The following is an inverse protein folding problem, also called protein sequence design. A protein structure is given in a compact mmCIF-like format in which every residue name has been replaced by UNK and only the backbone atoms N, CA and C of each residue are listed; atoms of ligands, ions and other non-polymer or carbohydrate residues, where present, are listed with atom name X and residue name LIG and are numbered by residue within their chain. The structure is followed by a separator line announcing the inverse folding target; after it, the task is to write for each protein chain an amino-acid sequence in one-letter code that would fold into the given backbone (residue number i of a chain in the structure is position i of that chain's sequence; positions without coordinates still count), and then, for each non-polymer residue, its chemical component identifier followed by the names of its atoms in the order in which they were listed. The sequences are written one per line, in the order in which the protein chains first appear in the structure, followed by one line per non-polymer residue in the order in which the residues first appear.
data_IF_002562447744
#
_entry.id   IF_002562447744
#
_cell.length_a   1.000
_cell.length_b   1.000
_cell.length_c   1.000
_cell.angle_alpha   90.00
_cell.angle_beta   90.00
_cell.angle_gamma   90.00
#
_symmetry.space_group_name_H-M   'P 1'
#
loop_
_entity.id
_entity.type
_entity.pdbx_description
1 polymer ?
#
# COMPACT_ATOMS: atom_id res chain seq x y z
N UNK A 1 12.46 19.98 2.46
CA UNK A 1 13.64 19.21 3.69
C UNK A 1 13.53 17.82 3.88
N UNK A 2 12.43 17.40 4.18
CA UNK A 2 12.55 15.66 5.06
C UNK A 2 13.09 15.06 3.85
N UNK A 3 12.61 14.72 2.31
CA UNK A 3 13.30 13.96 1.15
C UNK A 3 14.76 13.89 0.73
N UNK A 4 15.22 15.37 0.87
CA UNK A 4 16.53 15.38 1.05
C UNK A 4 17.46 14.86 1.99
N UNK A 5 16.93 14.92 3.43
CA UNK A 5 17.32 14.15 4.34
C UNK A 5 17.82 12.82 3.86
N UNK A 6 16.14 12.52 3.47
CA UNK A 6 15.98 10.87 3.01
C UNK A 6 17.26 10.31 2.18
N UNK A 7 17.53 10.95 1.67
CA UNK A 7 18.19 11.00 0.04
C UNK A 7 17.04 10.14 -0.70
N UNK A 8 16.14 11.15 -1.08
CA UNK A 8 15.21 10.96 -2.05
C UNK A 8 15.68 11.31 -3.62
N UNK A 9 15.66 10.41 -4.52
CA UNK A 9 16.07 10.54 -5.92
C UNK A 9 15.19 9.62 -6.77
N UNK A 10 14.22 10.18 -7.37
CA UNK A 10 13.56 9.50 -8.51
C UNK A 10 14.67 8.73 -9.77
N UNK A 11 14.67 7.79 -9.79
CA UNK A 11 15.48 6.86 -10.96
C UNK A 11 15.08 6.85 -12.21
N UNK A 12 15.83 6.67 -13.47
CA UNK A 12 15.38 6.26 -14.79
C UNK A 12 14.00 5.88 -14.87
N UNK A 13 13.59 4.92 -14.37
CA UNK A 13 12.48 4.03 -14.85
C UNK A 13 11.18 4.74 -13.80
N UNK A 14 11.53 5.72 -13.17
CA UNK A 14 10.18 6.97 -12.68
C UNK A 14 9.95 5.93 -10.84
N UNK A 15 11.29 5.56 -10.71
CA UNK A 15 11.09 5.24 -9.22
C UNK A 15 11.71 5.38 -8.43
N UNK A 16 11.04 5.79 -6.79
CA UNK A 16 11.73 6.94 -5.88
C UNK A 16 12.74 5.93 -5.06
N UNK A 17 14.20 6.51 -5.10
CA UNK A 17 15.00 5.49 -4.34
C UNK A 17 15.36 6.35 -2.99
N UNK A 18 15.18 5.80 -1.94
CA UNK A 18 15.84 6.80 -0.56
C UNK A 18 17.03 6.26 -0.07
N UNK A 19 18.16 6.67 -1.32
CA UNK A 19 19.91 6.19 -0.73
C UNK A 19 20.16 6.76 0.65
N UNK A 20 19.69 7.57 1.31
CA UNK A 20 19.92 7.61 2.99
C UNK A 20 19.41 6.83 3.71
N UNK A 21 18.27 6.13 3.21
CA UNK A 21 17.72 5.18 4.63
C UNK A 21 18.17 3.49 4.30
N UNK A 22 18.32 2.93 5.49
CA UNK A 22 18.76 1.40 5.36
C UNK A 22 17.21 0.99 5.00
N UNK A 23 16.77 -0.03 3.75
CA UNK A 23 15.59 -0.22 2.99
C UNK A 23 15.81 -1.53 3.50
N UNK A 24 16.97 -2.58 4.05
CA UNK A 24 17.22 -3.73 4.50
C UNK A 24 18.02 -3.94 5.66
N UNK A 25 17.98 -5.13 6.44
CA UNK A 25 18.92 -5.32 7.31
C UNK A 25 20.51 -5.10 6.94
N UNK A 26 20.76 -5.88 5.93
CA UNK A 26 21.76 -5.72 5.04
C UNK A 26 22.34 -4.57 4.27
N UNK A 27 21.94 -3.83 4.56
CA UNK A 27 21.94 -2.37 4.00
C UNK A 27 23.45 -1.59 4.68
N UNK A 28 24.16 -1.32 3.58
CA UNK A 28 25.51 -0.49 4.08
C UNK A 28 25.53 0.95 4.08
N UNK A 29 24.88 1.37 3.30
CA UNK A 29 24.88 2.97 2.79
C UNK A 29 23.79 3.68 3.61
N UNK A 30 22.76 3.54 3.90
CA UNK A 30 21.57 3.91 4.85
C UNK A 30 21.74 4.95 6.30
N UNK A 31 21.97 5.92 6.15
CA UNK A 31 22.31 6.44 7.60
C UNK A 31 21.17 6.62 8.50
N UNK A 32 19.69 6.39 7.92
CA UNK A 32 18.55 6.56 8.72
C UNK A 32 18.06 4.93 8.84
N UNK A 33 16.90 4.99 9.51
CA UNK A 33 16.48 3.62 9.42
C UNK A 33 14.96 4.10 10.25
N UNK A 34 13.54 3.57 9.84
CA UNK A 34 12.34 3.39 9.96
C UNK A 34 12.62 2.74 11.96
N UNK A 35 11.62 3.29 12.52
CA UNK A 35 11.45 2.77 13.56
C UNK A 35 10.81 1.58 13.90
N UNK A 36 11.02 0.71 14.56
CA UNK A 36 10.05 -0.39 14.75
C UNK A 36 9.48 -1.00 15.99
N UNK A 37 8.84 0.58 16.66
CA UNK A 37 8.01 0.81 17.60
C UNK A 37 6.65 0.98 16.23
N UNK A 38 5.83 0.06 16.51
CA UNK A 38 4.78 0.58 16.06
C UNK A 38 3.37 1.73 15.95
N UNK A 39 3.51 2.23 17.27
CA UNK A 39 2.77 3.45 17.57
C UNK A 39 3.60 4.67 17.29
N UNK A 40 4.92 4.19 17.08
CA UNK A 40 5.48 5.88 16.44
C UNK A 40 5.60 6.18 15.02
N UNK A 41 5.64 4.59 14.28
CA UNK A 41 5.56 4.07 13.14
C UNK A 41 3.74 5.39 12.67
N UNK A 42 2.87 4.57 13.57
CA UNK A 42 1.20 5.48 13.29
C UNK A 42 1.86 6.98 13.44
N UNK A 43 2.27 7.70 14.35
CA UNK A 43 1.92 8.85 14.75
C UNK A 43 2.98 9.75 13.43
N UNK A 44 4.01 8.96 12.39
CA UNK A 44 4.84 9.51 11.89
C UNK A 44 3.47 9.49 10.46
N UNK A 45 2.35 8.69 10.34
CA UNK A 45 1.82 8.54 9.35
C UNK A 45 0.68 9.69 9.59
N UNK A 46 0.50 10.03 10.62
CA UNK A 46 -0.44 11.33 10.80
C UNK A 46 0.33 12.65 10.87
N UNK A 47 1.58 12.79 11.54
CA UNK A 47 2.01 13.94 11.34
C UNK A 47 2.16 13.86 9.85
N UNK A 48 2.88 12.70 8.75
CA UNK A 48 3.35 13.05 7.46
C UNK A 48 2.32 13.86 6.65
N UNK A 49 1.15 12.71 6.80
CA UNK A 49 0.05 13.15 5.53
C UNK A 49 -0.72 14.46 6.36
N UNK A 50 -0.91 14.77 7.35
CA UNK A 50 -1.40 16.32 7.92
C UNK A 50 -0.58 17.38 7.13
N UNK A 51 1.03 17.17 7.38
CA UNK A 51 1.77 18.10 6.32
C UNK A 51 1.51 17.60 4.95
N UNK A 52 1.34 16.65 4.22
CA UNK A 52 0.63 16.69 2.66
C UNK A 52 -0.80 17.11 2.51
N UNK A 53 -1.03 17.01 3.80
CA UNK A 53 -3.05 18.08 3.16
C UNK A 53 -2.49 19.30 3.23
N UNK A 54 -1.88 19.93 4.21
CA UNK A 54 -1.48 21.49 4.11
C UNK A 54 -1.01 21.43 2.81
N UNK A 55 -0.08 20.71 2.42
CA UNK A 55 0.87 21.41 1.13
C UNK A 55 0.01 21.16 -0.05
N UNK A 56 -0.99 19.97 0.12
CA UNK A 56 -1.76 19.56 -1.52
C UNK A 56 -3.04 19.89 -1.03
N UNK A 57 -3.77 20.83 -0.65
CA UNK A 57 -5.68 21.20 0.14
C UNK A 57 -5.90 20.80 -1.15
N UNK A 58 -5.62 20.51 -2.46
CA UNK A 58 -6.75 20.26 -3.40
C UNK A 58 -6.27 19.04 -3.74
N UNK A 59 -5.56 18.03 -3.18
CA UNK A 59 -4.58 16.97 -3.41
C UNK A 59 -3.46 17.05 -4.54
N UNK A 60 -3.08 15.85 -4.76
CA UNK A 60 -1.94 15.82 -5.45
C UNK A 60 -2.01 16.14 -6.81
N UNK A 61 -1.38 16.95 -7.75
CA UNK A 61 -2.34 18.01 -9.27
C UNK A 61 -1.24 16.70 -10.29
N UNK A 62 -2.22 16.40 -10.82
CA UNK A 62 -2.03 14.88 -12.20
C UNK A 62 -1.69 15.46 -13.55
N UNK A 63 -1.87 16.86 -13.58
CA UNK A 63 -1.37 17.65 -14.45
C UNK A 63 -0.72 18.53 -14.65
N UNK A 64 0.71 17.91 -13.87
CA UNK A 64 2.02 18.88 -13.89
C UNK A 64 2.77 18.70 -14.90
N UNK A 65 3.56 19.16 -15.68
CA UNK A 65 4.40 18.96 -16.75
C UNK A 65 5.53 17.83 -16.18
N UNK A 66 5.88 16.77 -16.99
CA UNK A 66 6.71 15.63 -16.49
C UNK A 66 8.01 16.45 -16.63
N UNK A 67 8.85 16.04 -15.63
CA UNK A 67 10.20 16.86 -15.59
C UNK A 67 10.79 18.23 -15.03
N UNK A 68 9.48 18.72 -14.34
CA UNK A 68 9.19 19.78 -13.65
C UNK A 68 9.68 19.41 -12.44
N UNK A 69 9.92 20.05 -11.48
CA UNK A 69 10.42 20.45 -10.40
C UNK A 69 9.19 19.96 -9.44
N UNK A 70 7.82 20.69 -9.28
CA UNK A 70 6.57 20.22 -8.88
C UNK A 70 6.37 18.72 -9.37
N UNK A 71 6.60 18.62 -10.37
CA UNK A 71 6.63 16.90 -10.63
C UNK A 71 7.47 16.11 -10.08
N UNK A 72 8.26 16.27 -9.85
CA UNK A 72 9.26 15.38 -9.17
C UNK A 72 8.67 15.52 -7.88
N UNK A 73 8.57 16.29 -7.36
CA UNK A 73 8.10 16.61 -5.72
C UNK A 73 6.81 15.69 -5.52
N UNK A 74 5.59 16.35 -6.39
CA UNK A 74 4.50 14.98 -6.51
C UNK A 74 4.54 13.90 -6.88
N UNK A 75 5.80 13.15 -7.28
CA UNK A 75 6.22 12.44 -7.80
C UNK A 75 6.95 11.42 -6.49
N UNK A 76 7.97 12.21 -5.87
CA UNK A 76 8.41 11.64 -4.39
C UNK A 76 7.06 11.80 -3.01
N UNK A 77 6.41 12.61 -3.36
CA UNK A 77 5.27 12.71 -2.44
C UNK A 77 4.26 11.55 -2.18
N UNK A 78 3.85 11.01 -3.93
CA UNK A 78 3.01 9.58 -4.21
C UNK A 78 3.83 8.70 -4.03
N UNK A 79 4.99 8.49 -4.24
CA UNK A 79 5.78 7.19 -4.30
C UNK A 79 6.33 7.07 -2.42
N UNK A 80 6.60 8.45 -1.54
CA UNK A 80 7.21 8.13 -0.59
C UNK A 80 5.92 7.22 0.69
N UNK A 81 4.64 7.44 0.25
CA UNK A 81 3.81 6.15 0.85
C UNK A 81 3.93 4.92 1.07
N UNK A 82 4.90 4.77 -0.08
CA UNK A 82 5.19 3.34 -0.31
C UNK A 82 6.34 2.56 0.74
N UNK A 83 7.44 3.53 1.15
CA UNK A 83 8.16 3.70 2.20
C UNK A 83 7.48 3.74 3.41
N UNK A 84 6.44 4.43 3.76
CA UNK A 84 5.52 4.23 4.93
C UNK A 84 5.12 3.03 5.04
N UNK A 85 4.54 2.11 4.26
CA UNK A 85 4.06 1.11 4.28
C UNK A 85 5.01 0.08 4.73
N UNK A 86 6.19 0.26 4.40
CA UNK A 86 6.79 -0.62 4.32
C UNK A 86 7.58 -0.59 6.01
N UNK A 87 7.90 0.85 6.61
CA UNK A 87 8.01 1.22 7.48
C UNK A 87 6.94 0.31 8.66
N UNK A 88 5.62 0.75 8.49
CA UNK A 88 4.66 0.15 9.12
C UNK A 88 4.34 -1.65 9.28
N UNK A 89 4.88 -2.69 8.20
CA UNK A 89 5.15 -3.45 7.90
C UNK A 89 6.03 -4.22 9.12
N UNK A 90 7.19 -3.52 8.49
CA UNK A 90 8.58 -4.18 9.66
C UNK A 90 8.17 -3.67 10.82
N UNK A 91 7.63 -2.56 11.56
CA UNK A 91 7.28 -1.98 12.72
C UNK A 91 6.45 -3.60 13.34
N UNK A 92 5.29 -3.77 12.83
CA UNK A 92 4.28 -4.54 12.76
C UNK A 92 4.72 -6.02 13.64
N UNK A 93 5.91 -6.52 12.03
CA UNK A 93 6.59 -7.86 12.41
C UNK A 93 7.55 -7.48 13.70
N UNK A 94 8.50 -6.18 13.99
CA UNK A 94 9.38 -6.37 15.23
C UNK A 94 8.45 -6.45 16.53
N UNK A 95 7.48 -6.10 16.45
CA UNK A 95 6.62 -5.28 17.87
C UNK A 95 6.25 -7.13 18.01
N UNK A 96 5.33 -8.12 17.02
CA UNK A 96 5.22 -8.98 17.27
C UNK A 96 6.26 -10.58 16.98
N UNK A 97 7.34 -10.66 16.79
CA UNK A 97 8.50 -11.30 16.26
C UNK A 97 7.71 -13.04 15.99
N UNK A 98 7.53 -13.30 17.01
CA UNK A 98 6.62 -14.47 17.78
C UNK A 98 5.12 -15.12 17.18
N UNK A 99 4.27 -14.16 16.23
CA UNK A 99 3.29 -14.37 15.99
C UNK A 99 2.99 -15.34 14.49
N UNK A 100 2.62 -16.21 14.31
CA UNK A 100 2.06 -17.10 13.42
C UNK A 100 2.53 -16.29 12.36
N UNK A 101 1.70 -15.23 11.74
CA UNK A 101 1.33 -14.58 10.25
C UNK A 101 1.23 -13.10 10.76
N UNK A 102 1.21 -12.37 9.79
CA UNK A 102 1.15 -10.95 9.83
C UNK A 102 -0.59 -10.07 10.24
N UNK A 103 -1.60 -11.30 10.25
CA UNK A 103 -2.72 -11.20 10.53
C UNK A 103 -2.81 -11.28 12.13
N UNK A 104 -2.01 -12.28 12.61
CA UNK A 104 -2.30 -12.92 14.22
C UNK A 104 -1.47 -11.13 14.65
N UNK A 105 -0.31 -10.40 13.91
CA UNK A 105 0.42 -9.69 14.59
C UNK A 105 -0.64 -8.64 13.94
N UNK A 106 -1.60 -8.02 13.54
CA UNK A 106 -3.02 -7.00 13.91
C UNK A 106 -3.78 -7.45 14.83
N UNK A 107 -4.09 -8.73 15.09
CA UNK A 107 -5.39 -9.11 16.17
C UNK A 107 -3.97 -8.87 17.33
N UNK A 108 -3.02 -9.05 17.77
CA UNK A 108 -2.82 -8.94 18.79
C UNK A 108 -2.15 -7.31 19.23
N UNK A 109 -1.93 -6.60 17.95
CA UNK A 109 -1.86 -5.17 18.18
C UNK A 109 -3.37 -4.51 18.65
N UNK A 110 -4.53 -4.97 17.86
CA UNK A 110 -5.49 -4.78 18.61
C UNK A 110 -6.17 -4.76 20.19
N UNK A 111 -5.46 -6.27 20.64
CA UNK A 111 -5.47 -6.49 21.80
C UNK A 111 -4.88 -5.73 22.48
N UNK A 112 -3.87 -5.19 22.55
CA UNK A 112 -2.99 -4.59 23.57
C UNK A 112 -3.45 -2.98 23.48
N UNK A 113 -4.25 -2.41 22.11
CA UNK A 113 -4.50 -1.02 21.76
C UNK A 113 -6.00 -0.95 21.26
N UNK A 114 -6.95 -0.81 22.56
CA UNK A 114 -8.58 -0.83 22.59
C UNK A 114 -9.05 0.09 21.78
N UNK A 115 -8.30 1.74 21.70
CA UNK A 115 -8.12 3.02 21.49
C UNK A 115 -7.96 3.15 20.20
N UNK A 116 -6.45 2.46 19.53
CA UNK A 116 -5.91 2.87 18.28
C UNK A 116 -5.92 1.25 17.56
N UNK A 117 -7.29 1.06 16.88
CA UNK A 117 -7.42 -0.15 16.15
C UNK A 117 -7.22 -0.16 14.79
N UNK A 118 -6.95 -1.11 13.99
CA UNK A 118 -7.40 -1.70 13.07
C UNK A 118 -8.50 -2.30 12.75
N UNK A 119 -9.40 -1.93 11.87
CA UNK A 119 -10.96 -2.59 11.32
C UNK A 119 -10.58 -2.92 10.07
N UNK A 120 -11.21 -3.70 9.85
CA UNK A 120 -11.58 -4.58 8.07
C UNK A 120 -12.01 -3.30 7.36
N UNK A 121 -12.20 -3.24 6.11
CA UNK A 121 -12.40 -2.48 5.55
C UNK A 121 -12.41 -3.13 3.92
N UNK A 122 -13.22 -2.69 3.01
CA UNK A 122 -13.73 -2.83 1.59
C UNK A 122 -12.50 -3.00 0.53
N UNK A 123 -12.31 -4.43 0.03
CA UNK A 123 -10.97 -4.55 -0.34
C UNK A 123 -10.60 -5.03 -1.51
N UNK A 124 -11.94 -4.68 -2.57
CA UNK A 124 -12.10 -4.21 -4.26
C UNK A 124 -10.76 -4.46 -5.04
N UNK A 125 -10.09 -3.12 -5.03
CA UNK A 125 -9.05 -2.75 -5.24
C UNK A 125 -7.58 -3.61 -4.94
N UNK A 126 -7.85 -4.32 -3.82
CA UNK A 126 -6.54 -5.17 -3.75
C UNK A 126 -7.32 -6.98 -3.90
N UNK A 127 -7.86 -6.64 -5.00
CA UNK A 127 -8.18 -8.22 -5.37
C UNK A 127 -8.28 -8.65 -6.67
N UNK A 128 -6.89 -7.74 -7.68
CA UNK A 128 -7.14 -7.79 -8.77
C UNK A 128 -7.17 -9.52 -9.56
N UNK A 129 -7.09 -9.09 -10.77
CA UNK A 129 -7.14 -10.71 -11.66
C UNK A 129 -6.77 -9.99 -13.55
N UNK A 130 -6.24 -11.48 -14.14
CA UNK A 130 -6.19 -11.13 -15.17
C UNK A 130 -7.10 -12.58 -15.89
N UNK A 131 -7.50 -11.69 -16.93
CA UNK A 131 -8.30 -12.53 -18.20
C UNK A 131 -9.54 -11.81 -18.43
N UNK A 132 -11.04 -12.72 -18.56
CA UNK A 132 -12.25 -12.05 -18.58
C UNK A 132 -12.71 -12.32 -17.29
N UNK A 133 -14.37 -11.07 -16.98
CA UNK A 133 -14.71 -11.04 -15.79
C UNK A 133 -14.98 -12.22 -15.21
N UNK A 134 -15.26 -13.51 -15.71
CA UNK A 134 -15.81 -14.41 -15.49
C UNK A 134 -14.61 -15.15 -14.62
N UNK A 135 -13.32 -15.11 -15.04
CA UNK A 135 -12.42 -15.77 -14.81
C UNK A 135 -12.15 -15.49 -13.28
N UNK A 136 -12.74 -13.95 -12.63
CA UNK A 136 -12.17 -13.79 -11.45
C UNK A 136 -12.57 -14.64 -10.24
N UNK A 137 -13.51 -16.36 -10.77
CA UNK A 137 -13.83 -16.95 -9.83
C UNK A 137 -13.00 -17.66 -9.57
N UNK A 138 -12.36 -18.24 -10.96
CA UNK A 138 -11.37 -19.51 -10.75
C UNK A 138 -9.62 -18.72 -10.51
N UNK A 139 -9.20 -17.79 -10.52
CA UNK A 139 -8.63 -17.10 -10.06
C UNK A 139 -8.72 -16.89 -8.38
N UNK A 140 -9.97 -16.32 -7.81
CA UNK A 140 -9.91 -16.41 -6.28
C UNK A 140 -10.13 -17.83 -5.91
N UNK A 141 -10.43 -19.14 -6.30
CA UNK A 141 -10.46 -20.43 -6.08
C UNK A 141 -9.18 -21.05 -5.61
N UNK A 142 -7.99 -20.46 -6.59
CA UNK A 142 -6.73 -20.66 -6.48
C UNK A 142 -6.24 -19.66 -5.86
N UNK A 143 -6.04 -18.91 -5.68
CA UNK A 143 -5.12 -17.56 -5.23
C UNK A 143 -6.06 -17.33 -3.38
N UNK A 144 -7.32 -16.99 -3.74
CA UNK A 144 -7.90 -17.06 -2.37
C UNK A 144 -8.39 -15.00 -2.55
N UNK A 145 -9.19 -14.77 -1.83
CA UNK A 145 -9.43 -13.16 -1.62
C UNK A 145 -8.42 -12.42 -0.82
N UNK A 146 -7.82 -11.13 -1.32
CA UNK A 146 -7.08 -10.64 0.34
C UNK A 146 -8.15 -9.71 1.13
N UNK A 147 -7.82 -9.56 2.66
CA UNK A 147 -8.54 -8.89 3.23
C UNK A 147 -7.39 -7.25 3.21
N UNK A 148 -8.24 -6.60 3.52
CA UNK A 148 -7.86 -5.31 4.15
C UNK A 148 -8.37 -4.59 4.87
N UNK A 149 -7.51 -4.14 5.95
CA UNK A 149 -7.39 -3.42 7.30
C UNK A 149 -6.97 -1.46 7.59
N UNK A 150 -7.47 -0.95 7.95
CA UNK A 150 -7.13 0.36 8.21
C UNK A 150 -6.75 1.05 9.33
N UNK A 151 -6.12 1.63 9.82
CA UNK A 151 -6.48 2.51 10.73
C UNK A 151 -7.82 2.69 11.45
N UNK A 152 -8.13 3.16 12.51
CA UNK A 152 -9.41 3.00 13.17
C UNK A 152 -8.88 4.40 14.52
N UNK A 153 -10.15 5.32 14.43
CA UNK A 153 -9.63 6.38 15.69
C UNK A 153 -8.90 7.60 14.81
N UNK A 154 -7.98 7.42 14.56
CA UNK A 154 -6.87 8.95 14.59
C UNK A 154 -6.74 8.82 12.82
N UNK A 155 -7.38 8.40 12.12
CA UNK A 155 -7.40 8.40 11.25
C UNK A 155 -7.23 7.47 9.87
N UNK A 156 -7.59 7.40 8.88
CA UNK A 156 -7.34 6.28 7.75
C UNK A 156 -6.00 5.95 6.90
N UNK A 157 -5.13 6.48 8.03
CA UNK A 157 -3.66 6.88 7.11
C UNK A 157 -2.94 5.36 7.07
N UNK A 158 -2.95 4.25 7.96
CA UNK A 158 -2.42 3.01 7.83
C UNK A 158 -3.22 2.00 7.12
N UNK A 159 -2.53 1.25 5.71
CA UNK A 159 -3.38 0.38 5.51
C UNK A 159 -2.41 -1.36 5.34
N UNK A 160 -3.37 -2.13 6.37
CA UNK A 160 -2.21 -3.69 5.67
C UNK A 160 -3.47 -4.28 4.97
N UNK A 161 -3.25 -4.97 3.82
CA UNK A 161 -3.32 -6.00 3.28
C UNK A 161 -3.10 -7.32 3.19
N UNK A 162 -3.93 -8.04 3.49
CA UNK A 162 -3.14 -9.47 4.05
C UNK A 162 -4.33 -10.54 2.97
N UNK A 163 -3.18 -11.80 2.75
CA UNK A 163 -3.78 -13.04 1.71
C UNK A 163 -4.87 -13.93 2.63
N UNK A 164 -4.95 -14.87 2.26
CA UNK A 164 -6.06 -15.98 2.27
C UNK A 164 -5.14 -16.51 3.80
N UNK A 165 -3.87 -16.55 3.96
CA UNK A 165 -3.08 -17.58 4.63
C UNK A 165 -2.39 -16.31 6.04
N UNK A 166 -2.88 -14.94 5.92
CA UNK A 166 -2.57 -14.09 6.79
C UNK A 166 -1.31 -13.51 6.75
N UNK A 167 -0.86 -13.26 5.89
CA UNK A 167 0.67 -12.75 5.29
C UNK A 167 0.48 -11.84 4.61
N UNK A 168 1.33 -10.45 4.78
CA UNK A 168 1.03 -8.95 4.27
C UNK A 168 1.66 -8.95 2.74
N UNK A 169 0.28 -8.84 2.00
CA UNK A 169 0.43 -8.39 0.86
C UNK A 169 1.08 -7.43 -0.15
N UNK A 170 2.51 -7.10 -0.06
CA UNK A 170 2.97 -5.84 -0.12
C UNK A 170 4.21 -5.73 -1.26
N UNK A 171 4.71 -5.04 -1.83
CA UNK A 171 5.47 -4.88 -3.29
C UNK A 171 6.82 -4.85 -2.88
N UNK A 172 7.20 -4.78 -1.71
CA UNK A 172 8.67 -5.12 -1.21
C UNK A 172 8.70 -6.70 -0.84
N UNK A 173 7.88 -7.03 -1.37
CA UNK A 173 8.32 -9.04 -1.02
C UNK A 173 8.55 -9.06 -3.08
N UNK A 174 8.14 -8.43 -3.71
CA UNK A 174 8.61 -8.66 -5.48
C UNK A 174 9.86 -8.16 -5.77
N UNK A 175 9.81 -6.99 -5.24
CA UNK A 175 11.39 -6.05 -5.46
C UNK A 175 12.70 -6.96 -4.74
N UNK A 176 13.62 -7.05 -5.92
CA UNK A 176 14.77 -7.16 -5.54
C UNK A 176 15.58 -6.18 -4.82
N UNK A 177 16.39 -6.37 -3.94
CA UNK A 177 17.16 -5.07 -3.55
C UNK A 177 18.23 -5.20 -3.27
N UNK A 178 19.36 -4.40 -3.81
CA UNK A 178 20.73 -4.36 -3.64
C UNK A 178 21.82 -4.49 -2.03
N UNK A 179 23.24 -4.60 -2.11
CA UNK A 179 23.19 -4.46 -0.90
C UNK A 179 23.80 -2.65 -0.41
N UNK A 180 23.22 -1.77 -1.34
CA UNK A 180 23.20 -0.43 -0.78
C UNK A 180 21.69 0.03 -0.64
N UNK A 181 20.54 -0.57 -0.87
CA UNK A 181 19.53 -0.70 -0.59
C UNK A 181 18.66 -0.20 -1.57
N UNK A 182 19.29 0.04 -2.93
CA UNK A 182 18.27 -0.19 -4.23
C UNK A 182 17.89 -1.05 -4.22
N UNK A 183 16.35 -0.48 -4.95
CA UNK A 183 15.58 -1.21 -5.54
C UNK A 183 15.77 -0.93 -6.74
N UNK A 184 15.91 -3.00 -7.12
CA UNK A 184 15.91 -3.47 -8.79
C UNK A 184 14.25 -2.67 -9.43
N UNK A 185 14.25 -1.41 -10.31
CA UNK A 185 13.07 -1.36 -10.84
C UNK A 185 13.09 -1.25 -12.13
N UNK A 186 13.66 -2.26 -12.64
CA UNK A 186 13.37 -2.68 -13.77
C UNK A 186 12.21 -2.85 -14.96
N UNK A 187 11.81 -2.22 -15.44
CA UNK A 187 10.27 -2.36 -15.98
C UNK A 187 10.21 -4.05 -16.81
N UNK A 188 11.28 -4.76 -17.39
CA UNK A 188 11.45 -5.76 -18.30
C UNK A 188 11.69 -6.83 -17.05
N UNK A 189 11.61 -6.66 -15.91
CA UNK A 189 11.70 -7.85 -15.20
C UNK A 189 10.36 -8.72 -15.86
N UNK A 190 11.03 -10.15 -15.44
CA UNK A 190 10.18 -10.97 -15.57
C UNK A 190 9.48 -11.35 -14.51
N UNK A 191 8.34 -10.95 -13.42
CA UNK A 191 7.87 -11.52 -12.89
C UNK A 191 6.96 -12.41 -12.28
N UNK A 192 7.46 -13.15 -11.85
CA UNK A 192 6.00 -14.78 -11.59
C UNK A 192 4.57 -13.80 -10.89
N UNK A 193 3.40 -14.66 -11.27
CA UNK A 193 2.07 -14.16 -10.85
C UNK A 193 1.69 -13.65 -9.88
N UNK A 194 2.99 -14.71 -9.01
CA UNK A 194 2.72 -14.35 -6.99
C UNK A 194 3.01 -12.47 -7.02
N UNK A 195 4.44 -12.46 -7.79
CA UNK A 195 5.18 -11.28 -7.48
C UNK A 195 4.18 -10.36 -7.89
N UNK A 196 3.95 -10.60 -9.26
CA UNK A 196 2.80 -9.71 -9.70
C UNK A 196 1.42 -8.93 -8.61
N UNK A 197 1.15 -9.87 -8.16
CA UNK A 197 0.17 -9.66 -7.34
C UNK A 197 0.73 -8.78 -5.72
N UNK A 198 1.90 -9.39 -5.43
CA UNK A 198 2.16 -8.38 -4.25
C UNK A 198 2.70 -6.81 -5.02
N UNK A 199 2.70 -6.65 -6.53
CA UNK A 199 2.68 -5.41 -7.04
C UNK A 199 1.42 -4.92 -6.89
N UNK A 200 0.51 -5.34 -7.34
CA UNK A 200 -0.94 -4.32 -7.65
C UNK A 200 -1.74 -4.57 -7.18
N UNK A 201 -1.67 -5.69 -5.66
CA UNK A 201 -2.88 -5.55 -4.39
C UNK A 201 -1.67 -5.03 -3.27
N UNK A 202 -0.73 -4.91 -3.16
CA UNK A 202 -0.18 -4.58 -2.11
C UNK A 202 -0.10 -3.24 -1.27
N UNK A 203 -0.28 -3.14 -0.20
CA UNK A 203 -0.86 -2.26 0.81
C UNK A 203 -0.15 -0.79 0.36
N UNK A 204 -0.85 0.64 1.12
CA UNK A 204 -0.35 1.80 0.49
C UNK A 204 -0.48 2.73 2.01
N UNK A 205 0.30 3.27 2.35
CA UNK A 205 -0.50 4.43 3.49
C UNK A 205 -1.51 5.76 2.33
N UNK A 206 -2.17 5.75 2.87
CA UNK A 206 -3.07 6.78 2.53
C UNK A 206 -2.75 8.33 3.31
N UNK A 207 -2.98 9.66 2.06
CA UNK A 207 -2.90 10.72 3.00
C UNK A 207 -4.12 11.57 3.23
N UNK A 208 -5.39 11.02 2.89
CA UNK A 208 -6.84 11.27 3.18
C UNK A 208 -6.84 10.64 4.79
N UNK A 209 -7.71 11.64 5.51
CA UNK A 209 -8.12 11.12 6.91
C UNK A 209 -9.41 10.03 6.91
N UNK A 210 -9.71 9.85 5.68
CA UNK A 210 -11.15 9.18 5.77
C UNK A 210 -11.47 8.59 4.15
N UNK A 211 -11.69 7.33 3.94
CA UNK A 211 -12.54 7.09 2.32
C UNK A 211 -13.80 7.44 1.88
N UNK A 212 -14.23 8.05 2.73
CA UNK A 212 -16.01 8.89 2.97
C UNK A 212 -15.56 10.27 2.21
N UNK A 213 -14.60 11.04 2.16
CA UNK A 213 -14.89 12.38 1.07
C UNK A 213 -14.20 11.95 0.02
N UNK A 214 -14.88 11.11 -0.56
CA UNK A 214 -14.31 10.42 -2.03
C UNK A 214 -13.60 11.56 -3.07
N UNK A 215 -13.81 12.62 -2.86
CA UNK A 215 -13.02 13.74 -3.68
C UNK A 215 -12.03 13.73 -3.13
N UNK A 216 -11.69 14.07 -2.11
CA UNK A 216 -9.83 14.44 -1.26
C UNK A 216 -9.32 13.17 -0.74
N UNK A 217 -9.89 12.22 -0.77
CA UNK A 217 -9.17 10.76 -1.09
C UNK A 217 -8.75 10.30 -1.90
N UNK A 218 -9.61 10.23 -3.28
CA UNK A 218 -9.40 10.53 -4.88
C UNK A 218 -8.33 11.10 -4.90
N UNK A 219 -8.41 12.26 -4.64
CA UNK A 219 -7.43 13.33 -5.50
C UNK A 219 -6.05 13.51 -4.48
N UNK A 220 -5.90 12.92 -3.47
CA UNK A 220 -4.74 12.76 -2.60
C UNK A 220 -4.28 11.30 -2.75
N UNK A 221 -4.74 10.17 -3.32
CA UNK A 221 -4.35 9.02 -2.94
C UNK A 221 -4.99 7.98 -4.42
N UNK A 222 -5.73 8.48 -4.68
CA UNK A 222 -6.49 7.59 -5.78
C UNK A 222 -5.41 7.96 -7.21
N UNK A 223 -6.01 9.42 -7.34
CA UNK A 223 -5.97 10.06 -8.66
C UNK A 223 -4.43 10.00 -9.04
N UNK A 224 -3.76 10.11 -8.52
CA UNK A 224 -1.98 9.93 -8.14
C UNK A 224 -1.17 8.72 -8.96
N UNK A 225 -2.00 7.72 -8.67
CA UNK A 225 -1.46 6.14 -8.76
C UNK A 225 -0.71 6.02 -10.67
N UNK A 226 -1.69 6.90 -11.38
CA UNK A 226 -1.62 6.71 -13.12
C UNK A 226 -0.70 7.63 -13.47
N UNK A 227 -0.29 8.31 -12.84
CA UNK A 227 0.47 9.84 -13.30
C UNK A 227 1.54 9.32 -12.51
N UNK A 228 2.00 9.63 -11.14
CA UNK A 228 2.93 9.24 -9.90
C UNK A 228 3.84 7.86 -9.91
N UNK A 229 3.10 6.46 -10.34
CA UNK A 229 3.64 5.24 -10.19
C UNK A 229 4.55 5.04 -11.09
N UNK A 230 5.49 4.20 -10.36
CA UNK A 230 6.84 3.90 -11.25
C UNK A 230 6.50 3.03 -12.69
N UNK A 231 7.00 2.99 -13.52
CA UNK A 231 7.32 2.14 -15.07
C UNK A 231 6.36 0.58 -14.38
N UNK A 232 7.50 0.28 -13.45
CA UNK A 232 6.79 -1.44 -13.06
C UNK A 232 5.97 -1.23 -12.96
N UNK A 233 5.26 -0.56 -11.60
CA UNK A 233 4.14 -0.73 -11.07
C UNK A 233 3.05 -0.57 -13.09
N UNK A 234 3.27 0.35 -13.53
CA UNK A 234 2.21 0.42 -14.46
C UNK A 234 2.17 -0.34 -15.68
N UNK A 235 3.52 -0.92 -15.93
CA UNK A 235 3.55 -2.30 -17.12
C UNK A 235 2.63 -3.33 -16.44
N UNK A 236 3.13 -4.08 -15.24
CA UNK A 236 2.40 -4.82 -14.41
C UNK A 236 0.77 -4.69 -14.60
N UNK A 237 0.40 -3.46 -13.57
CA UNK A 237 -0.72 -3.26 -13.66
C UNK A 237 -1.66 -2.86 -14.85
N UNK A 238 -1.01 -2.67 -15.95
CA UNK A 238 -1.86 -2.67 -17.16
C UNK A 238 -2.59 -4.25 -17.68
N UNK A 239 -2.03 -5.30 -17.30
CA UNK A 239 -2.68 -6.66 -17.34
C UNK A 239 -3.20 -6.78 -16.11
N UNK A 240 -3.54 -6.30 -15.28
CA UNK A 240 -4.74 -6.84 -13.98
C UNK A 240 -5.52 -5.97 -13.87
N UNK A 241 -6.82 -6.04 -13.61
CA UNK A 241 -8.18 -5.57 -13.43
C UNK A 241 -8.63 -5.94 -12.11
N UNK A 242 -9.27 -4.97 -11.52
CA UNK A 242 -10.35 -4.76 -9.98
C UNK A 242 -11.64 -5.78 -10.55
N UNK A 243 -12.14 -6.54 -9.69
CA UNK A 243 -13.10 -7.34 -9.98
C UNK A 243 -14.78 -6.35 -10.15
N UNK A 244 -15.67 -7.00 -10.85
CA UNK A 244 -16.83 -5.98 -11.05
C UNK A 244 -17.96 -6.44 -9.74
N UNK A 245 -18.00 -5.60 -9.06
CA UNK A 245 -19.15 -5.07 -8.27
C UNK A 245 -20.79 -5.50 -8.57
N UNK A 246 -20.92 -4.93 -9.67
CA UNK A 246 -21.92 -4.93 -10.59
C UNK A 246 -23.06 -3.88 -9.96
N UNK A 247 -22.18 -2.71 -9.59
CA UNK A 247 -22.73 -1.19 -9.14
C UNK A 247 -23.31 -0.89 -10.33
N UNK A 248 -24.48 -0.53 -10.45
CA UNK A 248 -24.55 0.62 -11.28
C UNK A 248 -25.74 0.19 -12.28
N UNK A 249 -25.63 -1.25 -12.74
CA UNK A 249 -26.36 -2.17 -13.83
C UNK A 249 -26.62 -3.65 -13.48
N UNK A 250 -28.35 -3.49 -13.20
CA UNK A 250 -28.91 -4.80 -12.87
C UNK A 250 -28.81 -6.28 -13.30
N UNK A 251 -27.87 -6.12 -14.63
CA UNK A 251 -27.78 -7.20 -15.92
C UNK A 251 -25.88 -7.32 -15.76
N UNK A 252 -25.31 -6.41 -14.95
CA UNK A 252 -23.45 -6.80 -14.49
C UNK A 252 -23.34 -7.90 -13.76
N UNK A 253 -22.55 -8.54 -14.77
CA UNK A 253 -22.16 -9.53 -13.56
C UNK A 253 -21.55 -9.44 -12.08
N UNK A 254 -22.03 -9.97 -10.86
CA UNK A 254 -21.92 -9.48 -9.49
C UNK A 254 -20.43 -10.60 -9.12
N UNK A 255 -19.02 -10.41 -9.11
CA UNK A 255 -18.13 -11.50 -9.09
C UNK A 255 -17.30 -10.94 -7.65
N UNK A 256 -17.27 -9.84 -7.20
CA UNK A 256 -17.27 -9.42 -5.77
C UNK A 256 -18.15 -8.69 -5.19
N UNK A 257 -18.32 -8.95 -4.31
CA UNK A 257 -19.15 -8.58 -3.02
C UNK A 257 -18.06 -7.57 -1.91
N UNK A 258 -18.55 -6.44 -2.18
CA UNK A 258 -17.44 -5.33 -1.40
C UNK A 258 -18.11 -5.77 -0.02
N UNK A 259 -19.58 -5.12 0.42
CA UNK A 259 -19.98 -5.78 1.69
C UNK A 259 -19.49 -6.83 2.43
N UNK A 260 -19.55 -7.54 1.64
CA UNK A 260 -19.03 -9.05 2.44
C UNK A 260 -17.58 -8.85 2.80
N UNK A 261 -16.80 -8.34 2.10
CA UNK A 261 -15.53 -8.29 1.98
C UNK A 261 -15.05 -7.53 3.39
N UNK A 262 -15.48 -6.58 3.75
CA UNK A 262 -15.46 -5.47 4.89
C UNK A 262 -15.80 -6.65 5.73
N UNK A 263 -16.84 -6.97 5.82
CA UNK A 263 -17.63 -8.14 7.14
C UNK A 263 -16.84 -9.34 7.72
N UNK A 264 -16.43 -9.64 6.19
CA UNK A 264 -15.78 -10.95 6.50
C UNK A 264 -13.67 -10.40 6.88
N UNK A 265 -13.54 -9.28 6.93
CA UNK A 265 -11.93 -8.85 6.95
C UNK A 265 -12.59 -8.63 8.36
N UNK A 266 -13.58 -7.73 9.33
CA UNK A 266 -13.39 -8.01 10.60
C UNK A 266 -14.27 -8.91 11.40
N UNK A 267 -14.54 -9.85 10.83
CA UNK A 267 -14.68 -11.19 11.43
C UNK A 267 -13.41 -11.72 11.72
N UNK A 268 -12.22 -12.00 10.75
CA UNK A 268 -11.50 -12.72 11.10
C UNK A 268 -10.54 -11.30 11.98
N UNK A 269 -10.59 -10.44 12.42
CA UNK A 269 -10.31 -9.83 13.70
C UNK A 269 -10.42 -10.34 15.15
N UNK A 270 -11.85 -10.78 15.23
CA UNK A 270 -12.31 -11.40 16.23
C UNK A 270 -11.47 -12.76 16.37
N UNK A 271 -10.90 -12.54 17.71
CA UNK A 271 -10.15 -13.99 18.62
C UNK A 271 -11.09 -14.98 18.75
N UNK A 272 -10.16 -15.53 18.42
CA UNK A 272 -10.92 -17.52 18.84
C UNK A 272 -10.33 -17.90 20.06
#
# INVERSE_FOLDING_TARGET
MIYKVLGAKVDENGFLQMTNMKITDSDQQGAYKFTTNMDDALDFDNTFSDIVQGAYPKGLPTNLKEGSQDFTRAQETHQFRYYMDKKNNDALRAAYPEAANDLERIKKYNAAHPHHQFKGEKARYHNKYQGEPKDYKDHFEKYGENSKYVSSGDGFYTEFVVDKNGNLVTQWNAYEIDENGNVNSDPNKQYTKEEQMQLVDGNSVNYAESSDKGKHHGALDSDPVSKYDPEVRNKVGSKWKSPVTGEGKESAPHYFDTDKSEKDANERLKND
#
